data_IF_013029844109
#
_entry.id   IF_013029844109
#
_cell.length_a   1.000
_cell.length_b   1.000
_cell.length_c   1.000
_cell.angle_alpha   90.00
_cell.angle_beta   90.00
_cell.angle_gamma   90.00
#
_symmetry.space_group_name_H-M   'P 1'
#
loop_
_entity.id
_entity.type
_entity.pdbx_description
1 polymer ?
#
# COMPACT_ATOMS: atom_id res chain seq x y z
N UNK A 1 1.28 -25.47 -14.23
CA UNK A 1 2.36 -24.71 -14.49
C UNK A 1 2.06 -23.41 -14.03
N UNK A 2 1.06 -22.34 -15.36
CA UNK A 2 1.08 -21.61 -14.81
C UNK A 2 0.42 -20.52 -13.01
N UNK A 3 0.33 -21.47 -12.66
CA UNK A 3 -0.50 -21.22 -11.46
C UNK A 3 0.81 -21.42 -10.58
N UNK A 4 1.37 -22.16 -10.51
CA UNK A 4 2.44 -22.54 -9.27
C UNK A 4 3.93 -21.58 -9.63
N UNK A 5 3.82 -21.00 -10.76
CA UNK A 5 4.91 -20.22 -11.01
C UNK A 5 4.36 -18.28 -10.61
N UNK A 6 3.48 -18.37 -10.77
CA UNK A 6 2.51 -16.95 -9.68
C UNK A 6 2.61 -17.28 -8.50
N UNK A 7 2.60 -18.25 -7.95
CA UNK A 7 2.26 -18.37 -6.71
C UNK A 7 3.76 -18.01 -6.25
N UNK A 8 4.93 -18.39 -6.76
CA UNK A 8 6.11 -18.49 -6.61
C UNK A 8 6.60 -16.78 -6.72
N UNK A 9 6.26 -16.32 -7.58
CA UNK A 9 6.49 -14.38 -8.12
C UNK A 9 5.51 -13.96 -6.47
N UNK A 10 4.52 -14.23 -6.60
CA UNK A 10 3.45 -13.40 -5.73
C UNK A 10 4.11 -13.03 -4.13
N UNK A 11 4.68 -14.65 -3.63
CA UNK A 11 5.75 -14.72 -2.48
C UNK A 11 6.59 -13.82 -2.65
N UNK A 12 7.64 -14.13 -3.59
CA UNK A 12 8.40 -13.33 -3.61
C UNK A 12 8.64 -11.77 -3.89
N UNK A 13 7.26 -11.10 -4.20
CA UNK A 13 6.97 -9.99 -4.37
C UNK A 13 6.45 -9.34 -3.12
N UNK A 14 5.43 -10.06 -2.24
CA UNK A 14 5.66 -9.79 -0.71
C UNK A 14 6.75 -9.79 -0.02
N UNK A 15 7.66 -10.94 -0.15
CA UNK A 15 9.23 -10.85 0.56
C UNK A 15 9.69 -9.71 0.06
N UNK A 16 9.80 -9.28 -1.17
CA UNK A 16 10.47 -7.88 -1.36
C UNK A 16 9.90 -6.16 -1.59
N UNK A 17 8.93 -6.63 -0.69
CA UNK A 17 7.59 -4.88 -1.10
C UNK A 17 8.40 -4.72 0.29
N UNK A 18 8.01 -3.00 -0.16
CA UNK A 18 8.86 -2.13 0.52
C UNK A 18 7.90 -1.73 1.82
N UNK A 19 9.18 -1.96 3.05
CA UNK A 19 8.59 -1.92 4.61
C UNK A 19 7.42 -0.64 4.97
N UNK A 20 7.18 0.28 4.34
CA UNK A 20 6.09 1.27 4.09
C UNK A 20 4.96 0.98 3.83
N UNK A 21 4.73 0.34 2.48
CA UNK A 21 3.93 -0.43 2.20
C UNK A 21 3.15 -1.25 3.11
N UNK A 22 3.66 -2.48 3.58
CA UNK A 22 3.68 -3.53 4.98
C UNK A 22 3.17 -3.09 5.93
N UNK A 23 3.60 -1.93 6.44
CA UNK A 23 2.95 -1.10 7.74
C UNK A 23 1.94 -0.64 7.28
N UNK A 24 1.51 0.12 5.97
CA UNK A 24 0.23 0.80 5.79
C UNK A 24 -0.86 0.19 6.06
N UNK A 25 -0.54 -1.04 4.88
CA UNK A 25 -1.25 -1.76 4.71
C UNK A 25 -1.98 -2.94 6.48
N UNK A 26 -1.02 -3.01 6.69
CA UNK A 26 -1.39 -3.63 8.44
C UNK A 26 -1.86 -2.16 9.12
N UNK A 27 -1.76 -1.02 9.44
CA UNK A 27 -2.29 -0.49 9.99
C UNK A 27 -3.92 -0.11 9.35
N UNK A 28 -3.96 0.04 8.29
CA UNK A 28 -5.22 0.00 7.72
C UNK A 28 -6.47 -1.10 7.92
N UNK A 29 -5.76 -2.22 7.61
CA UNK A 29 -6.47 -3.88 8.16
C UNK A 29 -6.61 -3.48 9.69
N UNK A 30 -5.84 -3.10 10.39
CA UNK A 30 -5.84 -3.26 12.20
C UNK A 30 -7.01 -2.57 12.63
N UNK A 31 -6.79 -1.31 11.88
CA UNK A 31 -7.97 -0.12 12.17
C UNK A 31 -9.53 -0.15 12.20
N UNK A 32 -9.64 -0.94 10.53
CA UNK A 32 -10.89 -1.62 9.92
C UNK A 32 -10.74 -3.09 9.33
N UNK A 33 -10.97 -4.64 10.65
CA UNK A 33 -10.55 -5.85 10.16
C UNK A 33 -11.86 -5.89 8.96
N UNK A 34 -12.90 -5.61 9.38
CA UNK A 34 -14.12 -5.87 7.97
C UNK A 34 -13.74 -5.15 6.56
N UNK A 35 -12.89 -4.43 6.75
CA UNK A 35 -12.77 -3.36 5.13
C UNK A 35 -12.02 -4.65 4.38
N UNK A 36 -12.76 -4.41 2.80
CA UNK A 36 -12.48 -5.05 1.80
C UNK A 36 -11.31 -4.16 1.07
N UNK A 37 -10.36 -5.15 0.16
CA UNK A 37 -9.09 -4.90 -0.55
C UNK A 37 -9.18 -3.40 -1.39
N UNK A 38 -10.82 -2.88 -1.67
CA UNK A 38 -11.12 -1.84 -2.65
C UNK A 38 -11.09 -0.58 -1.01
N UNK A 39 -11.54 -0.73 -0.14
CA UNK A 39 -11.15 0.31 1.23
C UNK A 39 -9.24 0.27 1.44
N UNK A 40 -9.07 -0.71 1.34
CA UNK A 40 -7.65 -0.41 1.69
C UNK A 40 -6.54 0.21 0.29
N UNK A 41 -6.57 -0.37 -0.55
CA UNK A 41 -6.56 0.95 -1.94
C UNK A 41 -6.68 1.89 -2.02
N UNK A 42 -7.57 2.57 -1.33
CA UNK A 42 -8.60 3.76 -1.43
C UNK A 42 -7.68 4.59 -0.19
N UNK A 43 -7.77 3.75 0.67
CA UNK A 43 -6.94 4.34 2.05
C UNK A 43 -5.43 5.26 1.97
N UNK A 44 -4.89 3.75 0.79
CA UNK A 44 -3.40 4.24 0.23
C UNK A 44 -3.25 5.27 -0.47
N UNK A 45 -4.34 5.16 -1.50
CA UNK A 45 -4.68 6.63 -2.49
C UNK A 45 -4.23 7.88 -1.62
N UNK A 46 -5.72 7.99 -0.60
CA UNK A 46 -5.56 8.76 0.19
C UNK A 46 -4.76 9.54 0.51
N UNK A 47 -3.66 8.41 1.75
CA UNK A 47 -2.70 8.82 2.13
C UNK A 47 -1.57 9.76 1.44
N UNK A 48 -1.14 9.25 0.08
CA UNK A 48 -0.50 9.72 -0.79
C UNK A 48 -1.01 10.91 -2.10
N UNK A 49 -2.24 10.75 -2.21
CA UNK A 49 -2.79 12.29 -2.94
C UNK A 49 -2.86 13.19 -2.07
N UNK A 50 -1.86 14.50 -3.19
CA UNK A 50 -1.90 15.16 -2.79
C UNK A 50 -3.21 15.92 -1.91
N UNK A 51 -3.37 16.12 -0.52
CA UNK A 51 -4.11 17.38 -0.24
C UNK A 51 -3.91 18.67 0.70
N UNK A 52 -5.01 19.53 0.77
CA UNK A 52 -5.04 20.84 1.27
C UNK A 52 -4.23 20.54 2.86
N UNK A 53 -4.20 18.98 3.10
CA UNK A 53 -3.39 19.07 4.36
C UNK A 53 -2.45 19.30 4.04
N UNK A 54 -1.71 18.81 2.96
CA UNK A 54 0.11 18.52 2.85
C UNK A 54 0.64 20.01 2.28
N UNK A 55 -0.17 20.76 1.92
CA UNK A 55 -0.23 22.42 1.53
C UNK A 55 0.04 23.48 2.82
N UNK A 56 -0.65 22.81 3.83
CA UNK A 56 -0.68 23.58 5.20
C UNK A 56 0.51 23.14 6.45
N UNK A 57 0.77 21.91 6.30
CA UNK A 57 1.92 20.84 7.28
C UNK A 57 3.43 20.98 6.87
N UNK A 58 3.48 21.19 5.07
CA UNK A 58 4.80 21.04 4.57
C UNK A 58 5.49 22.12 3.91
N UNK A 59 5.09 23.87 4.28
CA UNK A 59 5.22 24.62 3.85
C UNK A 59 7.22 24.39 4.02
N UNK A 60 7.86 24.04 4.03
CA UNK A 60 9.06 24.20 4.02
C UNK A 60 9.36 22.39 3.55
N UNK A 61 8.73 21.38 3.23
CA UNK A 61 8.87 19.64 2.69
C UNK A 61 8.18 19.48 1.38
N UNK A 62 7.19 20.94 1.12
CA UNK A 62 6.47 20.22 0.06
C UNK A 62 7.01 19.62 -1.34
N UNK A 63 8.42 19.80 -1.23
CA UNK A 63 8.62 19.49 -2.99
C UNK A 63 9.22 17.65 -2.59
N UNK A 64 9.80 17.53 -1.42
CA UNK A 64 10.58 16.03 -1.39
C UNK A 64 9.09 15.58 -1.18
N UNK A 65 8.08 15.98 -0.02
CA UNK A 65 7.07 15.22 -0.24
C UNK A 65 6.12 14.64 -1.57
N UNK A 66 5.79 15.41 -2.37
CA UNK A 66 5.45 15.65 -3.85
C UNK A 66 6.29 14.72 -4.11
N UNK A 67 7.48 14.16 -4.20
CA UNK A 67 8.48 13.05 -5.39
C UNK A 67 8.04 12.06 -4.38
N UNK A 68 7.99 11.86 -2.79
CA UNK A 68 7.41 10.61 -2.58
C UNK A 68 6.55 10.35 -2.57
N UNK A 69 5.56 11.27 -2.46
CA UNK A 69 3.83 10.75 -3.11
C UNK A 69 4.13 10.03 -4.19
N UNK A 70 4.44 10.71 -5.33
CA UNK A 70 4.30 10.34 -6.60
C UNK A 70 4.88 8.99 -7.10
N UNK A 71 6.05 8.34 -6.04
CA UNK A 71 7.02 7.43 -6.48
C UNK A 71 6.23 6.43 -5.89
N UNK A 72 5.58 6.57 -4.51
CA UNK A 72 4.22 5.35 -3.81
C UNK A 72 3.04 5.40 -4.31
N UNK A 73 2.29 6.22 -5.03
CA UNK A 73 1.19 6.21 -5.32
C UNK A 73 1.45 5.33 -7.08
N UNK A 74 2.99 5.64 -7.71
CA UNK A 74 3.35 4.66 -9.40
C UNK A 74 3.53 3.12 -8.65
N UNK A 75 4.19 3.02 -7.20
CA UNK A 75 4.00 1.63 -7.14
C UNK A 75 2.50 1.29 -6.71
N UNK A 76 2.09 2.19 -5.76
CA UNK A 76 0.24 1.49 -5.65
C UNK A 76 -0.10 0.91 -6.67
N UNK A 77 -0.04 2.14 -8.08
CA UNK A 77 -0.67 1.73 -9.31
C UNK A 77 -0.31 0.83 -10.01
N UNK A 78 1.35 0.35 -10.20
CA UNK A 78 1.29 -0.56 -10.79
C UNK A 78 1.42 -2.01 -10.23
N UNK A 79 1.57 -2.20 -8.92
CA UNK A 79 1.74 -3.58 -8.31
C UNK A 79 0.56 -3.89 -7.17
N UNK A 80 -1.18 -4.09 -7.99
CA UNK A 80 -2.17 -4.14 -7.24
C UNK A 80 -2.07 -5.47 -6.85
N UNK A 81 -2.01 -6.65 -7.18
CA UNK A 81 -1.38 -7.80 -7.30
C UNK A 81 -1.07 -8.21 -6.09
N UNK A 82 0.73 -7.26 -5.62
CA UNK A 82 1.26 -7.04 -4.20
C UNK A 82 0.34 -7.09 -3.46
N UNK A 83 -0.34 -5.58 -3.71
CA UNK A 83 -1.20 -5.28 -2.68
C UNK A 83 -2.24 -6.39 -2.31
N UNK A 84 -2.66 -7.02 -2.91
CA UNK A 84 -4.29 -7.64 -2.88
C UNK A 84 -3.16 -9.05 -2.14
N UNK A 85 -2.41 -9.25 -2.48
CA UNK A 85 -1.71 -10.56 -1.62
C UNK A 85 -1.06 -10.05 -0.45
N UNK A 86 -0.05 -8.87 0.05
CA UNK A 86 -0.07 -8.33 1.01
C UNK A 86 -1.24 -8.29 1.84
N UNK A 87 -2.73 -7.79 1.25
CA UNK A 87 -4.04 -7.64 2.31
C UNK A 87 -4.92 -8.61 3.03
N UNK A 88 -4.30 -9.91 2.27
CA UNK A 88 -4.54 -11.09 2.20
C UNK A 88 -3.85 -11.97 3.44
N UNK A 89 -2.74 -11.63 3.34
CA UNK A 89 -1.62 -12.02 4.86
C UNK A 89 -1.91 -11.17 5.97
N UNK A 90 -2.17 -10.01 5.69
CA UNK A 90 -2.20 -8.71 7.10
C UNK A 90 -3.94 -9.34 7.37
N UNK A 91 -4.52 -9.87 6.49
CA UNK A 91 -5.89 -10.39 7.12
C UNK A 91 -5.67 -12.02 7.94
N UNK A 92 -4.88 -12.78 7.36
CA UNK A 92 -4.43 -14.16 7.99
C UNK A 92 -4.05 -13.81 9.25
N UNK A 93 -3.29 -12.80 9.36
CA UNK A 93 -2.66 -12.45 11.20
C UNK A 93 -3.39 -11.88 11.86
N UNK A 94 -4.65 -11.36 11.48
CA UNK A 94 -5.30 -10.71 12.20
C UNK A 94 -6.58 -11.30 12.65
N UNK A 95 -6.18 -12.57 12.34
CA UNK A 95 -7.81 -13.81 12.97
C UNK A 95 -7.11 -14.54 13.80
#
# INVERSE_FOLDING_TARGET
MFNEEYEQLLKKSIEVAPDWLKNDIESIVSKEPSAGISYVISELHHTYTFSIRHIISASHLSSEWSQISRERLNIIDNNIDVIVALYNEAKKNNK
#
